data_IF_194549754193
#
_entry.id   IF_194549754193
#
_cell.length_a   1.000
_cell.length_b   1.000
_cell.length_c   1.000
_cell.angle_alpha   90.00
_cell.angle_beta   90.00
_cell.angle_gamma   90.00
#
_symmetry.space_group_name_H-M   'P 1'
#
loop_
_entity.id
_entity.type
_entity.pdbx_description
1 polymer ?
#
# COMPACT_ATOMS: atom_id res chain seq x y z
N UNK A 1 14.98 -7.68 1.63
CA UNK A 1 14.88 -6.42 2.05
C UNK A 1 14.19 -5.56 1.14
N UNK A 2 13.43 -4.47 1.49
CA UNK A 2 13.37 -3.46 0.47
C UNK A 2 13.99 -2.02 1.41
N UNK A 3 14.35 -1.76 -0.24
CA UNK A 3 15.10 0.17 0.94
C UNK A 3 14.62 1.40 -0.08
N UNK A 4 14.35 2.38 0.91
CA UNK A 4 13.78 3.43 -0.09
C UNK A 4 14.95 4.59 0.16
N UNK A 5 14.78 4.93 -1.50
CA UNK A 5 15.80 5.69 -1.40
C UNK A 5 15.35 7.19 -2.53
N UNK A 6 15.76 8.09 -1.98
CA UNK A 6 15.27 9.53 -2.74
C UNK A 6 16.54 10.17 -3.50
N UNK A 7 16.11 10.96 -4.50
CA UNK A 7 16.95 11.81 -5.02
C UNK A 7 17.33 12.90 -4.39
N UNK A 8 16.56 13.36 -3.90
CA UNK A 8 16.34 15.00 -3.08
C UNK A 8 15.17 14.38 -2.11
N UNK A 9 15.50 15.94 -1.56
CA UNK A 9 14.64 16.26 -0.22
C UNK A 9 12.83 16.45 -0.41
N UNK A 10 13.24 16.58 -1.55
CA UNK A 10 11.41 17.07 -2.24
C UNK A 10 10.93 15.63 -3.15
N UNK A 11 10.25 14.77 -2.96
CA UNK A 11 9.62 13.55 -3.28
C UNK A 11 8.88 13.59 -2.93
N UNK A 12 7.75 12.21 -3.63
CA UNK A 12 6.70 12.02 -3.15
C UNK A 12 6.41 10.59 -2.33
N UNK A 13 5.86 10.78 -1.29
CA UNK A 13 5.25 9.57 -0.03
C UNK A 13 3.94 9.71 0.24
N UNK A 14 3.46 8.34 -0.29
CA UNK A 14 2.15 8.31 0.82
C UNK A 14 2.12 7.32 1.25
N UNK A 15 2.28 7.75 3.03
CA UNK A 15 1.98 6.84 4.12
C UNK A 15 0.84 5.95 3.75
N UNK A 16 1.26 4.32 4.15
CA UNK A 16 0.70 3.65 3.77
C UNK A 16 0.18 3.15 5.45
N UNK A 17 -1.22 2.74 5.63
CA UNK A 17 -1.88 2.41 6.63
C UNK A 17 -2.04 0.73 6.89
N UNK A 18 -2.13 0.19 8.01
CA UNK A 18 -2.70 -1.20 8.55
C UNK A 18 -4.03 -1.15 9.58
N UNK A 19 -4.62 -2.15 9.54
CA UNK A 19 -5.66 -1.64 10.42
C UNK A 19 -4.86 -2.12 12.09
N UNK A 20 -5.93 -1.29 12.87
CA UNK A 20 -5.68 -1.59 14.35
C UNK A 20 -5.88 -3.06 14.55
N UNK A 21 -5.58 -3.75 15.20
CA UNK A 21 -5.76 -4.69 16.34
C UNK A 21 -6.81 -4.49 17.06
N UNK A 22 -7.52 -5.63 17.02
CA UNK A 22 -8.45 -5.50 17.93
C UNK A 22 -8.84 -5.41 20.08
N UNK A 23 -7.09 -5.78 20.02
CA UNK A 23 -6.74 -5.52 21.70
C UNK A 23 -6.46 -4.02 21.43
N UNK A 24 -5.73 -3.35 20.58
CA UNK A 24 -5.48 -1.84 20.65
C UNK A 24 -6.54 -1.24 20.60
N UNK A 25 -7.64 -1.29 19.77
CA UNK A 25 -9.15 -0.85 19.72
C UNK A 25 -9.28 -0.84 21.41
N UNK A 26 -9.37 -1.96 21.86
CA UNK A 26 -10.02 -2.05 22.82
C UNK A 26 -9.60 -1.63 24.39
N UNK A 27 -7.94 -1.34 23.95
CA UNK A 27 -6.77 -1.13 25.27
C UNK A 27 -7.87 0.77 25.03
N UNK A 28 -7.52 1.33 24.45
CA UNK A 28 -8.03 3.02 23.46
C UNK A 28 -9.39 2.93 23.78
N UNK A 29 -9.89 2.20 24.15
CA UNK A 29 -11.60 2.28 24.60
C UNK A 29 -12.01 2.34 25.95
N UNK A 30 -10.67 1.10 26.63
CA UNK A 30 -10.97 1.33 28.45
C UNK A 30 -10.50 2.72 28.46
N UNK A 31 -9.16 3.04 28.21
CA UNK A 31 -8.25 4.25 28.82
C UNK A 31 -9.32 5.62 28.30
N UNK A 32 -10.09 5.61 27.62
CA UNK A 32 -11.36 6.78 27.55
C UNK A 32 -12.43 6.49 28.15
N UNK A 33 -12.45 5.38 28.64
CA UNK A 33 -14.12 4.99 29.85
C UNK A 33 -13.62 5.29 31.27
N UNK A 34 -12.42 4.92 31.54
CA UNK A 34 -11.47 5.24 32.47
C UNK A 34 -11.42 6.84 32.82
N UNK A 35 -11.03 7.52 31.96
CA UNK A 35 -11.43 8.93 31.89
C UNK A 35 -12.61 9.58 32.25
N UNK A 36 -13.21 8.88 32.18
CA UNK A 36 -14.96 9.51 32.89
C UNK A 36 -15.27 9.26 33.94
N UNK A 37 -14.24 8.28 34.51
CA UNK A 37 -14.75 7.97 36.37
C UNK A 37 -13.68 9.37 36.84
N UNK A 38 -14.56 9.45 38.27
CA UNK A 38 -14.31 10.13 39.08
C UNK A 38 -13.02 11.13 39.06
N UNK A 39 -11.75 10.81 38.58
CA UNK A 39 -10.73 11.40 38.12
C UNK A 39 -10.51 13.01 37.63
N UNK A 40 -11.17 12.79 36.24
CA UNK A 40 -11.28 14.28 35.68
C UNK A 40 -12.26 15.33 35.10
N UNK A 41 -13.12 16.02 36.73
CA UNK A 41 -13.51 16.55 36.47
C UNK A 41 -13.46 18.50 35.81
N UNK A 42 -12.53 18.47 34.95
CA UNK A 42 -12.36 19.12 34.12
C UNK A 42 -12.44 19.72 32.85
N UNK A 43 -12.57 18.62 31.98
CA UNK A 43 -12.91 18.77 30.53
C UNK A 43 -14.33 19.09 30.19
N UNK A 44 -14.61 20.39 29.47
CA UNK A 44 -15.36 20.93 29.25
C UNK A 44 -16.18 19.81 28.19
N UNK A 45 -17.17 19.82 27.75
CA UNK A 45 -18.03 18.45 27.20
C UNK A 45 -18.23 18.84 25.35
N UNK A 46 -17.16 19.82 25.19
CA UNK A 46 -16.59 20.25 24.11
C UNK A 46 -15.42 19.51 23.38
N UNK A 47 -14.41 19.52 24.46
CA UNK A 47 -13.47 18.69 24.77
C UNK A 47 -13.32 17.33 24.66
N UNK A 48 -14.37 16.67 25.13
CA UNK A 48 -14.53 15.42 25.12
C UNK A 48 -14.77 14.66 24.14
N UNK A 49 -15.87 15.81 23.24
CA UNK A 49 -16.37 15.02 22.27
C UNK A 49 -15.19 15.24 21.12
N UNK A 50 -14.54 16.10 20.88
CA UNK A 50 -12.78 16.42 19.98
C UNK A 50 -12.39 15.25 20.11
N UNK A 51 -12.22 14.93 21.29
CA UNK A 51 -10.91 13.69 21.86
C UNK A 51 -11.28 12.44 21.35
N UNK A 52 -13.35 12.01 21.34
CA UNK A 52 -13.45 11.09 21.53
C UNK A 52 -13.43 10.63 19.63
N UNK A 53 -14.03 12.00 18.61
CA UNK A 53 -14.37 11.85 17.49
C UNK A 53 -12.46 11.92 17.11
N UNK A 54 -10.94 12.01 17.65
CA UNK A 54 -9.90 12.15 17.50
C UNK A 54 -9.36 10.66 16.96
N UNK A 55 -10.07 9.81 18.39
CA UNK A 55 -10.06 8.37 18.95
C UNK A 55 -10.49 7.72 17.32
N UNK A 56 -12.04 7.79 17.12
CA UNK A 56 -12.67 6.90 16.67
C UNK A 56 -11.55 7.38 14.87
N UNK A 57 -11.23 8.42 14.44
CA UNK A 57 -10.40 8.87 13.15
C UNK A 57 -8.99 8.23 13.45
N UNK A 58 -8.55 8.00 14.14
CA UNK A 58 -7.35 7.39 14.26
C UNK A 58 -7.98 5.68 14.04
N UNK A 59 -8.56 5.33 14.79
CA UNK A 59 -9.34 3.72 14.56
C UNK A 59 -9.18 3.58 13.07
N UNK A 60 -10.37 4.51 12.55
CA UNK A 60 -10.71 3.99 11.10
C UNK A 60 -9.60 4.60 10.15
N UNK A 61 -8.05 5.42 10.23
CA UNK A 61 -7.21 5.51 9.68
C UNK A 61 -6.44 4.13 9.34
N UNK A 62 -6.41 3.67 11.00
CA UNK A 62 -5.43 2.73 11.03
C UNK A 62 -4.01 3.26 11.60
N UNK A 63 -2.50 2.06 11.91
CA UNK A 63 -1.98 2.58 12.32
C UNK A 63 -0.65 2.56 11.09
N UNK A 64 0.06 3.13 11.04
CA UNK A 64 1.34 3.04 10.33
C UNK A 64 1.74 1.46 9.50
N UNK A 65 1.61 1.42 8.27
CA UNK A 65 2.63 -0.36 7.94
C UNK A 65 3.43 -0.67 8.85
N UNK A 66 3.62 -1.52 9.57
CA UNK A 66 4.98 -2.55 9.56
C UNK A 66 5.52 -2.28 8.61
N UNK A 67 7.45 -2.76 9.04
CA UNK A 67 8.31 -3.01 8.61
C UNK A 67 8.40 -4.43 7.82
N UNK A 68 7.85 -5.29 8.96
CA UNK A 68 7.69 -6.80 7.94
C UNK A 68 6.00 -7.37 7.45
N UNK A 69 6.27 -7.88 6.57
CA UNK A 69 5.38 -7.92 5.78
C UNK A 69 4.94 -9.33 5.75
N UNK A 70 4.25 -9.93 5.97
CA UNK A 70 3.78 -11.26 5.30
C UNK A 70 2.95 -11.76 4.41
N UNK A 71 4.03 -11.92 3.35
CA UNK A 71 3.41 -12.29 1.58
C UNK A 71 3.80 -13.35 1.58
N UNK A 72 2.34 -14.03 0.96
CA UNK A 72 2.37 -15.38 0.58
C UNK A 72 2.47 -15.67 -0.81
N UNK A 73 3.51 -16.75 -1.25
CA UNK A 73 3.83 -16.87 -2.43
C UNK A 73 2.81 -17.73 -2.76
N UNK A 74 2.86 -16.92 -4.48
CA UNK A 74 1.58 -18.04 -4.96
C UNK A 74 2.31 -18.37 -6.35
N UNK A 75 2.05 -19.42 -6.88
CA UNK A 75 2.59 -20.31 -7.95
C UNK A 75 2.16 -19.71 -9.01
N UNK A 76 2.91 -19.58 -10.20
CA UNK A 76 2.64 -18.74 -10.71
C UNK A 76 2.90 -19.95 -12.19
N UNK A 77 2.04 -20.86 -12.54
CA UNK A 77 2.59 -21.80 -13.73
C UNK A 77 2.57 -21.89 -15.28
N UNK A 78 2.65 -20.30 -15.23
CA UNK A 78 3.43 -19.87 -17.06
C UNK A 78 4.68 -19.67 -16.78
N UNK A 79 5.75 -19.25 -15.60
CA UNK A 79 6.71 -18.68 -15.54
C UNK A 79 7.60 -19.98 -14.69
N UNK A 80 8.59 -20.48 -15.59
CA UNK A 80 9.53 -21.74 -14.34
C UNK A 80 10.62 -21.20 -13.76
N UNK A 81 10.52 -19.83 -13.69
CA UNK A 81 11.56 -18.89 -12.86
C UNK A 81 10.84 -17.79 -12.24
N UNK A 82 11.36 -18.00 -11.14
CA UNK A 82 10.75 -17.21 -9.62
C UNK A 82 10.42 -15.52 -9.94
N UNK A 83 8.88 -15.68 -10.28
CA UNK A 83 7.97 -14.58 -10.30
C UNK A 83 8.14 -13.99 -8.67
N UNK A 84 8.00 -12.86 -8.40
CA UNK A 84 7.52 -12.53 -7.17
C UNK A 84 5.86 -12.22 -7.34
N UNK A 85 5.27 -12.29 -5.78
CA UNK A 85 3.98 -12.00 -5.92
C UNK A 85 3.42 -10.25 -5.90
N UNK A 86 2.45 -10.12 -6.48
CA UNK A 86 1.96 -8.60 -6.81
C UNK A 86 1.69 -7.72 -5.58
N UNK A 87 1.59 -8.15 -4.31
CA UNK A 87 1.58 -7.61 -2.93
C UNK A 87 2.97 -7.33 -2.68
N UNK A 88 4.16 -7.53 -3.04
CA UNK A 88 5.51 -7.25 -3.00
C UNK A 88 5.33 -5.81 -3.71
N UNK A 89 4.99 -5.41 -4.78
CA UNK A 89 5.07 -4.64 -5.27
C UNK A 89 3.63 -3.19 -4.89
N UNK A 90 2.57 -3.85 -4.76
CA UNK A 90 1.89 -3.28 -4.37
C UNK A 90 1.83 -1.90 -3.12
N UNK A 91 2.89 -2.44 -1.76
CA UNK A 91 2.92 -0.84 -1.28
C UNK A 91 3.72 -0.32 -1.74
N UNK A 92 4.87 -0.54 -2.27
CA UNK A 92 6.17 0.59 -2.63
C UNK A 92 5.43 1.27 -3.81
N UNK A 93 4.69 0.96 -4.63
CA UNK A 93 4.23 1.47 -6.10
C UNK A 93 3.55 2.65 -5.20
N UNK A 94 2.29 1.96 -4.75
CA UNK A 94 1.44 3.04 -3.56
C UNK A 94 1.78 4.66 -3.25
N UNK A 95 3.12 3.72 -2.29
CA UNK A 95 4.07 4.72 -1.27
C UNK A 95 4.81 5.70 -2.06
N UNK A 96 5.29 5.23 -3.04
CA UNK A 96 6.61 6.03 -4.21
C UNK A 96 6.17 6.76 -5.09
N UNK A 97 4.97 6.16 -6.14
CA UNK A 97 4.78 6.70 -7.12
C UNK A 97 3.22 7.43 -7.19
N UNK A 98 3.20 9.04 -7.20
CA UNK A 98 1.80 9.34 -7.29
C UNK A 98 0.91 9.00 -8.45
N UNK A 99 -0.30 9.51 -8.58
CA UNK A 99 -1.36 9.05 -9.43
C UNK A 99 -1.05 9.40 -11.06
N UNK A 100 -1.35 8.67 -11.99
CA UNK A 100 -0.64 9.22 -13.20
C UNK A 100 0.97 8.96 -13.26
N UNK A 101 1.51 8.69 -12.43
CA UNK A 101 2.80 9.03 -12.53
C UNK A 101 3.51 7.84 -13.18
N UNK A 102 4.92 7.57 -13.44
CA UNK A 102 5.73 6.70 -14.02
C UNK A 102 6.24 5.52 -13.26
N UNK A 103 6.30 3.99 -13.07
CA UNK A 103 6.72 3.36 -12.20
C UNK A 103 7.82 2.80 -13.39
N UNK A 104 9.63 2.48 -13.03
CA UNK A 104 10.25 1.99 -13.84
C UNK A 104 10.56 0.67 -13.26
N UNK A 105 10.73 -0.55 -14.02
CA UNK A 105 11.63 -1.57 -13.56
C UNK A 105 12.44 -1.81 -14.69
N UNK A 106 13.55 -2.03 -14.27
CA UNK A 106 14.81 -1.83 -15.58
C UNK A 106 14.74 -3.62 -15.42
N UNK A 107 14.18 -5.09 -14.22
CA UNK A 107 14.28 -5.94 -14.79
C UNK A 107 13.04 -6.93 -14.80
N UNK A 108 12.04 -6.32 -15.85
CA UNK A 108 11.00 -6.40 -15.66
C UNK A 108 9.92 -7.85 -15.60
N UNK A 109 10.81 -8.83 -16.32
CA UNK A 109 10.92 -10.53 -16.41
C UNK A 109 8.98 -10.73 -16.74
N UNK A 110 8.31 -11.02 -16.16
CA UNK A 110 6.79 -11.52 -16.20
C UNK A 110 5.93 -10.38 -16.25
N UNK A 111 6.15 -9.36 -15.86
CA UNK A 111 5.24 -7.92 -15.74
C UNK A 111 4.86 -7.93 -14.75
N UNK A 112 4.91 -8.16 -13.45
CA UNK A 112 4.28 -8.02 -12.40
C UNK A 112 4.34 -6.43 -11.78
N UNK A 113 5.67 -6.16 -11.70
CA UNK A 113 5.39 -4.25 -11.46
C UNK A 113 4.36 -3.83 -12.36
N UNK A 114 4.21 -3.36 -13.48
CA UNK A 114 3.62 -3.07 -14.43
C UNK A 114 2.17 -3.34 -14.40
N UNK A 115 1.56 -4.46 -14.34
CA UNK A 115 0.02 -4.86 -13.70
C UNK A 115 -0.08 -4.21 -12.52
N UNK A 116 1.05 -4.33 -11.42
CA UNK A 116 0.48 -3.45 -10.35
C UNK A 116 0.31 -1.86 -10.73
N UNK A 117 1.20 -1.58 -11.79
CA UNK A 117 1.07 -0.02 -11.40
C UNK A 117 -0.40 0.12 -12.43
N UNK A 118 -0.50 -0.47 -13.28
CA UNK A 118 -1.41 0.06 -14.11
C UNK A 118 -2.86 -0.39 -13.29
N UNK A 119 -3.11 -1.56 -12.06
CA UNK A 119 -4.00 -1.44 -11.02
C UNK A 119 -4.58 -0.82 -10.50
N UNK A 120 -3.33 0.49 -10.55
CA UNK A 120 -3.25 1.62 -9.15
C UNK A 120 -3.62 2.90 -10.15
N UNK A 121 -3.61 2.31 -11.35
CA UNK A 121 -3.98 4.24 -12.32
C UNK A 121 -2.27 4.86 -12.51
N UNK A 122 -1.45 4.03 -12.81
CA UNK A 122 -0.26 4.53 -12.69
C UNK A 122 0.71 3.83 -13.79
N UNK A 123 1.22 4.70 -14.87
CA UNK A 123 2.18 4.52 -16.13
C UNK A 123 3.71 3.68 -15.44
N UNK A 124 4.35 2.62 -16.64
CA UNK A 124 5.39 1.68 -16.39
C UNK A 124 6.50 1.97 -17.01
N UNK A 125 7.40 2.04 -17.55
CA UNK A 125 8.13 1.48 -17.99
C UNK A 125 9.12 0.37 -18.13
N UNK A 126 9.04 -0.73 -18.64
CA UNK A 126 10.02 -2.21 -18.52
C UNK A 126 10.36 -2.36 -19.42
N UNK A 127 12.29 -2.74 -18.67
CA UNK A 127 13.13 -3.36 -19.30
C UNK A 127 13.25 -4.97 -19.32
N UNK A 128 13.33 -5.71 -20.16
CA UNK A 128 13.42 -7.12 -20.49
C UNK A 128 14.27 -7.58 -21.09
N UNK A 129 15.33 -8.33 -21.70
CA UNK A 129 16.74 -8.59 -22.37
C UNK A 129 15.76 -9.82 -23.54
N UNK A 130 14.51 -11.18 -22.21
CA UNK A 130 14.41 -11.94 -23.04
C UNK A 130 13.33 -12.02 -23.48
N UNK A 131 12.91 -12.25 -25.02
CA UNK A 131 11.80 -12.25 -25.48
C UNK A 131 10.42 -12.94 -25.15
N UNK A 132 10.58 -14.05 -24.96
CA UNK A 132 9.67 -14.75 -24.20
C UNK A 132 9.16 -14.39 -22.81
N UNK A 133 9.97 -13.51 -22.25
CA UNK A 133 9.42 -13.14 -21.42
C UNK A 133 8.35 -11.73 -21.37
N UNK A 134 9.22 -11.21 -22.53
CA UNK A 134 8.35 -9.86 -23.21
C UNK A 134 6.85 -10.64 -23.46
N UNK A 135 7.03 -11.60 -24.31
CA UNK A 135 5.33 -11.91 -24.70
C UNK A 135 5.06 -12.36 -23.19
N UNK A 136 4.93 -13.15 -22.43
CA UNK A 136 4.32 -13.38 -21.07
C UNK A 136 3.63 -12.14 -20.60
N UNK A 137 4.69 -10.74 -20.12
CA UNK A 137 4.12 -9.58 -19.59
C UNK A 137 3.40 -8.93 -20.72
N UNK A 138 3.23 -8.98 -21.93
CA UNK A 138 2.44 -8.00 -22.86
C UNK A 138 1.14 -9.09 -22.48
N UNK A 139 1.12 -10.20 -22.57
CA UNK A 139 -0.30 -11.36 -22.59
C UNK A 139 -1.09 -11.15 -20.98
N UNK A 140 -0.53 -11.02 -19.94
CA UNK A 140 -0.47 -10.19 -18.75
C UNK A 140 -1.54 -9.06 -18.62
N UNK A 141 -0.75 -8.22 -19.38
CA UNK A 141 -0.95 -6.76 -19.12
C UNK A 141 -2.01 -6.37 -20.27
N UNK A 142 -2.23 -6.90 -20.99
CA UNK A 142 -3.59 -6.18 -22.29
C UNK A 142 -4.38 -6.12 -21.79
N UNK A 143 -5.48 -7.27 -21.04
CA UNK A 143 -6.38 -6.72 -20.77
C UNK A 143 -6.64 -6.00 -19.94
N UNK A 144 -5.48 -5.19 -18.84
CA UNK A 144 -5.72 -4.20 -18.39
C UNK A 144 -5.49 -3.15 -19.05
N UNK A 145 -4.58 -3.04 -20.23
CA UNK A 145 -4.41 -1.46 -21.08
C UNK A 145 -6.15 -1.24 -21.78
N UNK A 146 -7.02 -2.60 -22.04
CA UNK A 146 -7.89 -1.97 -22.69
C UNK A 146 -9.06 -1.47 -21.84
N UNK A 147 -8.92 -2.19 -20.51
CA UNK A 147 -9.82 -1.20 -19.66
C UNK A 147 -9.43 0.27 -19.62
N UNK A 148 -8.15 0.27 -19.33
CA UNK A 148 -7.81 1.78 -19.12
C UNK A 148 -8.33 2.81 -20.39
N UNK A 149 -8.68 2.01 -20.88
CA UNK A 149 -9.51 2.98 -23.07
C UNK A 149 -10.78 2.89 -22.91
N UNK A 150 -11.34 2.68 -21.90
CA UNK A 150 -12.95 2.75 -21.73
C UNK A 150 -13.53 4.09 -20.89
N UNK A 151 -12.19 4.79 -20.23
CA UNK A 151 -12.96 6.08 -19.39
C UNK A 151 -12.11 7.35 -20.14
#
# INVERSE_FOLDING_TARGET
YLFFFVKSKNYFFETQYEPITESTINRVKYNFNDLKGDGIVSMQSSEQRSYADKIEEHIQQGRNKRTVWKITTKSFREAHFATYPEELCETPIKAGCPEGGIVLDPFFGAGTTGLVALKQNKNFVGIELNPEYIKIAKKRIEPWLQQTKLF
#
